data_IF_671543490476
#
_entry.id   IF_671543490476
#
_cell.length_a   1.000
_cell.length_b   1.000
_cell.length_c   1.000
_cell.angle_alpha   90.00
_cell.angle_beta   90.00
_cell.angle_gamma   90.00
#
_symmetry.space_group_name_H-M   'P 1'
#
loop_
_entity.id
_entity.type
_entity.pdbx_description
1 polymer ?
#
# COMPACT_ATOMS: atom_id res chain seq x y z
N UNK A 1 7.69 1.55 -9.17
CA UNK A 1 7.01 2.63 -9.99
C UNK A 1 6.60 2.07 -10.97
N UNK A 2 5.35 3.01 -11.29
CA UNK A 2 4.34 2.96 -12.43
C UNK A 2 5.09 3.95 -13.65
N UNK A 3 4.46 3.72 -14.77
CA UNK A 3 5.48 4.64 -15.83
C UNK A 3 4.13 4.83 -17.11
N UNK A 4 4.11 5.34 -17.58
CA UNK A 4 3.18 5.32 -18.83
C UNK A 4 3.96 6.54 -19.83
N UNK A 5 3.62 6.25 -21.22
CA UNK A 5 4.86 7.02 -21.86
C UNK A 5 6.03 7.90 -21.47
N UNK A 6 6.50 7.19 -20.27
CA UNK A 6 7.81 7.85 -19.59
C UNK A 6 7.64 8.70 -18.31
N UNK A 7 6.30 8.85 -18.49
CA UNK A 7 6.31 9.42 -17.56
C UNK A 7 5.59 8.81 -16.15
N UNK A 8 6.07 9.59 -14.91
CA UNK A 8 6.13 8.58 -13.51
C UNK A 8 4.50 8.89 -13.32
N UNK A 9 3.63 7.63 -13.44
CA UNK A 9 1.92 7.74 -12.95
C UNK A 9 1.77 7.28 -11.71
N UNK A 10 2.48 6.63 -10.98
CA UNK A 10 2.49 5.93 -9.77
C UNK A 10 3.81 5.77 -8.81
N UNK A 11 3.96 5.59 -7.61
CA UNK A 11 4.84 4.80 -7.01
C UNK A 11 4.58 4.59 -5.71
N UNK A 12 5.59 3.46 -4.95
CA UNK A 12 5.30 3.01 -3.81
C UNK A 12 6.50 2.94 -2.91
N UNK A 13 6.63 3.10 -1.69
CA UNK A 13 7.88 3.10 -0.81
C UNK A 13 7.47 2.42 0.30
N UNK A 14 8.14 1.52 0.73
CA UNK A 14 8.04 0.66 1.96
C UNK A 14 9.18 0.49 2.66
N UNK A 15 9.24 -0.16 4.07
CA UNK A 15 10.43 0.09 4.80
C UNK A 15 9.92 -1.31 5.89
N UNK A 16 11.20 -1.87 7.00
CA UNK A 16 10.62 -2.85 7.67
C UNK A 16 11.88 -4.15 7.47
N UNK A 17 11.67 -4.84 8.57
CA UNK A 17 12.55 -6.03 8.57
C UNK A 17 11.76 -7.43 9.34
N UNK A 18 12.66 -8.75 9.39
CA UNK A 18 11.87 -9.76 10.28
C UNK A 18 10.61 -9.76 9.70
N UNK A 19 10.15 -9.94 8.48
CA UNK A 19 8.79 -10.30 7.99
C UNK A 19 7.72 -9.24 7.98
N UNK A 20 7.55 -8.36 8.37
CA UNK A 20 6.80 -7.06 8.83
C UNK A 20 7.14 -5.79 8.15
N UNK A 21 6.59 -5.49 6.88
CA UNK A 21 6.81 -4.47 6.34
C UNK A 21 5.93 -3.33 6.39
N UNK A 22 6.06 -1.58 6.35
CA UNK A 22 5.41 -0.84 6.73
C UNK A 22 5.52 -0.18 5.26
N UNK A 23 4.17 -0.36 4.61
CA UNK A 23 4.00 0.69 3.14
C UNK A 23 3.87 2.12 3.64
N UNK A 24 4.54 2.41 3.20
CA UNK A 24 5.37 4.37 3.85
C UNK A 24 3.88 5.25 2.74
N UNK A 25 4.55 5.33 1.71
CA UNK A 25 3.99 6.30 0.58
C UNK A 25 3.70 5.57 -0.45
N UNK A 26 1.89 5.52 -0.81
CA UNK A 26 1.48 5.05 -2.30
C UNK A 26 0.54 6.10 -3.07
N UNK A 27 1.78 6.40 -3.75
CA UNK A 27 1.00 8.03 -4.96
C UNK A 27 0.82 7.34 -6.24
N UNK A 28 -0.43 7.30 -6.55
CA UNK A 28 -0.76 7.59 -7.94
C UNK A 28 -1.61 9.34 -8.68
N UNK A 29 -0.89 9.20 -9.81
CA UNK A 29 -1.60 10.52 -10.57
C UNK A 29 -2.94 10.64 -10.43
N UNK A 30 -3.79 11.47 -9.96
CA UNK A 30 -4.88 11.46 -9.92
C UNK A 30 -5.42 11.03 -11.34
N UNK A 31 -4.64 11.45 -12.73
CA UNK A 31 -5.34 11.52 -14.31
C UNK A 31 -5.40 10.05 -13.87
N UNK A 32 -4.46 9.29 -13.80
CA UNK A 32 -4.74 7.65 -13.55
C UNK A 32 -5.46 6.68 -12.74
N UNK A 33 -6.17 7.60 -11.69
CA UNK A 33 -6.48 6.81 -10.43
C UNK A 33 -7.31 5.62 -10.97
N UNK A 34 -7.98 5.73 -11.74
CA UNK A 34 -9.10 4.78 -11.86
C UNK A 34 -9.08 3.76 -13.04
N UNK A 35 -7.79 3.56 -13.31
CA UNK A 35 -6.82 2.83 -14.17
C UNK A 35 -6.02 1.34 -13.38
N UNK A 36 -6.45 1.29 -12.63
CA UNK A 36 -6.28 -0.03 -12.15
C UNK A 36 -4.48 0.12 -11.53
N UNK A 37 -3.69 1.31 -11.57
CA UNK A 37 -2.39 1.18 -11.16
C UNK A 37 -2.01 1.12 -9.65
N UNK A 38 -2.95 1.43 -9.12
CA UNK A 38 -2.64 1.66 -7.48
C UNK A 38 -2.92 0.15 -7.05
N UNK A 39 -3.56 -0.55 -7.48
CA UNK A 39 -3.94 -2.07 -7.27
C UNK A 39 -2.29 -2.91 -7.91
N UNK A 40 -2.22 -2.66 -9.32
CA UNK A 40 -0.80 -3.24 -9.66
C UNK A 40 -0.02 -2.98 -8.78
N UNK A 41 0.48 -1.57 -8.32
CA UNK A 41 1.54 -1.63 -7.71
C UNK A 41 1.36 -2.19 -6.28
N UNK A 42 0.41 -2.02 -5.79
CA UNK A 42 0.34 -3.36 -4.36
C UNK A 42 0.62 -4.60 -4.49
N UNK A 43 -0.07 -5.21 -5.55
CA UNK A 43 -0.03 -6.94 -6.05
C UNK A 43 1.64 -6.80 -6.41
N UNK A 44 2.13 -5.91 -7.14
CA UNK A 44 3.48 -6.33 -7.15
C UNK A 44 4.49 -6.13 -6.35
N UNK A 45 4.54 -5.17 -5.55
CA UNK A 45 4.68 -5.28 -4.05
C UNK A 45 4.78 -6.28 -3.65
N UNK A 46 3.42 -7.27 -3.14
CA UNK A 46 3.17 -8.23 -2.69
C UNK A 46 3.91 -9.35 -3.14
N UNK A 47 4.29 -9.50 -4.46
CA UNK A 47 5.02 -10.50 -5.16
C UNK A 47 6.43 -10.30 -4.64
N UNK A 48 6.54 -8.90 -4.85
CA UNK A 48 8.40 -8.88 -4.78
C UNK A 48 8.71 -9.21 -2.62
N UNK A 49 7.41 -9.18 -1.99
CA UNK A 49 7.72 -9.23 -0.67
C UNK A 49 7.36 -10.40 -0.27
N UNK A 50 6.43 -11.30 -0.78
CA UNK A 50 6.68 -12.53 -0.75
C UNK A 50 7.76 -13.48 -1.25
N UNK A 51 8.57 -12.97 -2.10
CA UNK A 51 9.53 -13.96 -2.75
C UNK A 51 11.00 -13.20 -1.63
N UNK A 52 10.52 -12.43 -1.27
CA UNK A 52 11.65 -12.46 -0.55
C UNK A 52 11.40 -12.41 1.41
N UNK A 53 10.39 -13.50 1.16
CA UNK A 53 10.35 -14.10 3.02
C UNK A 53 9.34 -13.23 3.65
N UNK A 54 8.25 -12.35 3.43
CA UNK A 54 7.85 -11.62 4.18
C UNK A 54 6.74 -11.64 4.50
N UNK A 55 5.95 -11.72 5.37
CA UNK A 55 5.18 -12.41 6.51
C UNK A 55 3.36 -11.38 6.05
N UNK A 56 3.99 -10.37 6.43
CA UNK A 56 2.53 -8.91 6.51
C UNK A 56 3.28 -7.60 5.45
N UNK A 57 2.26 -6.89 4.94
CA UNK A 57 2.45 -5.67 4.84
C UNK A 57 1.41 -4.67 5.24
N UNK A 58 1.90 -3.61 5.91
CA UNK A 58 0.94 -3.52 7.24
C UNK A 58 0.97 -1.61 6.63
N UNK A 59 -0.38 -1.01 6.71
CA UNK A 59 -0.04 0.79 6.33
C UNK A 59 -1.11 1.03 7.42
N UNK A 60 -0.99 3.02 7.83
CA UNK A 60 -1.68 3.71 8.52
C UNK A 60 -2.37 4.41 7.38
N UNK A 61 -3.65 4.23 6.71
CA UNK A 61 -4.15 4.75 5.91
C UNK A 61 -4.78 5.47 5.93
N UNK A 62 -4.98 6.45 5.06
CA UNK A 62 -5.43 7.31 5.00
C UNK A 62 -7.25 7.12 4.66
N UNK A 63 -8.30 8.02 5.87
CA UNK A 63 -9.51 7.54 5.84
C UNK A 63 -10.24 7.50 4.40
N UNK A 64 -9.80 8.15 3.36
CA UNK A 64 -10.32 8.47 2.08
C UNK A 64 -9.64 6.99 1.21
N UNK A 65 -8.74 6.42 1.60
CA UNK A 65 -8.31 5.44 0.51
C UNK A 65 -8.84 3.92 1.77
N UNK A 66 -9.38 4.08 2.41
CA UNK A 66 -10.05 2.88 3.13
C UNK A 66 -10.75 1.94 2.39
N UNK A 67 -11.57 2.17 1.11
CA UNK A 67 -12.31 1.37 -0.14
C UNK A 67 -11.62 0.97 -0.27
N UNK A 68 -10.16 1.32 -0.86
CA UNK A 68 -9.03 1.02 -1.84
C UNK A 68 -8.00 -0.07 -1.43
N UNK A 69 -8.12 0.61 -0.51
CA UNK A 69 -6.83 -1.04 0.90
C UNK A 69 -7.66 -2.41 0.73
N UNK A 70 -8.99 -1.90 1.28
CA UNK A 70 -10.11 -3.36 1.19
C UNK A 70 -10.59 -3.97 0.08
N UNK A 71 -10.70 -3.05 -0.91
CA UNK A 71 -10.82 -3.98 -2.25
C UNK A 71 -9.47 -4.66 -2.71
N UNK A 72 -8.36 -4.21 -2.61
CA UNK A 72 -6.82 -5.34 -2.37
C UNK A 72 -6.69 -5.97 -1.71
N UNK A 73 -7.48 -6.39 -0.70
CA UNK A 73 -7.33 -7.55 0.45
C UNK A 73 -6.52 -7.11 1.72
N UNK A 74 -6.30 -5.61 1.83
CA UNK A 74 -5.83 -5.04 3.36
C UNK A 74 -7.67 -5.56 4.30
N UNK A 75 -6.83 -6.18 5.45
CA UNK A 75 -8.32 -6.20 6.63
C UNK A 75 -7.59 -5.33 7.68
N UNK A 76 -8.52 -4.58 8.14
CA UNK A 76 -8.50 -3.73 9.49
C UNK A 76 -7.78 -4.06 10.61
N UNK A 77 -6.78 -3.95 11.18
CA UNK A 77 -6.00 -4.12 12.04
C UNK A 77 -5.41 -3.36 13.32
N UNK A 78 -6.42 -1.97 13.86
CA UNK A 78 -6.58 -1.21 14.70
C UNK A 78 -6.70 0.51 14.40
N UNK A 79 -5.86 0.92 14.97
CA UNK A 79 -5.99 2.31 15.01
C UNK A 79 -4.28 2.60 15.65
N UNK A 80 -4.08 3.93 14.55
CA UNK A 80 -2.51 4.53 15.15
C UNK A 80 -2.90 6.23 15.05
N UNK A 81 -1.95 6.87 16.16
CA UNK A 81 -2.51 8.01 16.25
C UNK A 81 -1.23 8.57 15.26
N UNK A 82 -1.44 10.38 14.76
CA UNK A 82 -0.90 10.53 13.88
C UNK A 82 -1.05 12.25 14.22
N UNK A 83 -0.65 13.27 13.53
CA UNK A 83 -0.18 14.92 13.84
C UNK A 83 -1.73 15.34 13.30
N UNK A 84 -2.57 14.34 12.68
CA UNK A 84 -3.92 14.64 12.26
C UNK A 84 -4.77 13.97 13.11
N UNK A 85 -4.58 13.53 13.63
CA UNK A 85 -5.64 12.43 14.42
C UNK A 85 -5.20 10.99 14.58
N UNK A 86 -6.30 10.51 14.72
CA UNK A 86 -6.25 8.96 14.82
C UNK A 86 -6.71 8.72 13.56
N UNK A 87 -5.93 7.56 12.69
CA UNK A 87 -5.98 7.08 11.56
C UNK A 87 -5.96 5.33 11.42
N UNK A 88 -6.87 4.87 10.95
CA UNK A 88 -6.88 3.34 10.97
C UNK A 88 -5.77 2.48 10.30
N UNK A 89 -5.00 1.55 10.89
CA UNK A 89 -4.07 0.23 10.83
C UNK A 89 -4.93 -0.43 9.88
N UNK A 90 -4.01 -0.80 8.71
CA UNK A 90 -4.11 -2.10 7.93
C UNK A 90 -3.45 -2.80 7.60
N UNK A 91 -3.66 -4.46 7.42
CA UNK A 91 -2.45 -5.18 7.07
C UNK A 91 -2.88 -6.35 6.03
N UNK A 92 -2.13 -6.30 5.03
CA UNK A 92 -2.09 -7.89 3.69
C UNK A 92 -1.49 -8.67 4.10
N UNK A 93 -1.65 -9.55 4.02
CA UNK A 93 -1.17 -11.18 4.87
C UNK A 93 -0.18 -11.41 3.62
N UNK A 94 0.74 -12.28 3.55
CA UNK A 94 1.68 -12.29 2.65
C UNK A 94 1.85 -13.49 2.33
N UNK A 95 2.18 -14.41 3.58
CA UNK A 95 1.94 -15.69 3.69
C UNK A 95 1.12 -16.61 3.84
#
# INVERSE_FOLDING_TARGET
MAEEDGSVVGFATWAGTAGTIELEDLFVDPVYMRRGIATALVSRIAEILRARGAERLEVTANPHALEFYRAVGFIDCGLAETDFGTAPRMVLVLS
#
